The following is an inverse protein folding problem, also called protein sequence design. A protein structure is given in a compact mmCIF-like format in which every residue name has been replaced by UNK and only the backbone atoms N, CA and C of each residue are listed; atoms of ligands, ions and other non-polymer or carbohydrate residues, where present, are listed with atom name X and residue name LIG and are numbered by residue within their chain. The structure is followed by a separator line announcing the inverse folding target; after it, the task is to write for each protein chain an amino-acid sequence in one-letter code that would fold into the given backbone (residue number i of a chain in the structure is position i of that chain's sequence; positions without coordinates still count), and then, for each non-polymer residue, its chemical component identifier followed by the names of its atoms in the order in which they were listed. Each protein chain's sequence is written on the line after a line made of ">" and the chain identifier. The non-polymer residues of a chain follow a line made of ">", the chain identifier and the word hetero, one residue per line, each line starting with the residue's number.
data_IF_072828959982
#
_entry.id   IF_072828959982
#
_cell.length_a   1.000
_cell.length_b   1.000
_cell.length_c   1.000
_cell.angle_alpha   90.00
_cell.angle_beta   90.00
_cell.angle_gamma   90.00
#
_symmetry.space_group_name_H-M   'P 1'
#
loop_
_entity.id
_entity.type
_entity.pdbx_description
1 polymer ?
#
# COMPACT_ATOMS: atom_id res chain seq x y z
N UNK A 1 -57.00 14.43 13.61
CA UNK A 1 -56.20 13.96 14.63
C UNK A 1 -54.90 13.25 13.87
N UNK A 2 -55.32 12.44 12.95
CA UNK A 2 -54.63 11.39 12.43
C UNK A 2 -53.50 12.28 11.70
N UNK A 3 -53.44 13.44 10.55
CA UNK A 3 -52.60 14.05 10.32
C UNK A 3 -51.69 14.82 10.97
N UNK A 4 -52.22 14.88 11.91
CA UNK A 4 -50.69 16.23 13.24
C UNK A 4 -50.25 14.72 13.65
N UNK A 5 -50.45 13.78 13.99
CA UNK A 5 -49.22 12.42 14.07
C UNK A 5 -48.29 11.73 13.04
N UNK A 6 -48.89 12.36 11.99
CA UNK A 6 -48.00 12.07 10.70
C UNK A 6 -47.05 13.05 10.46
N UNK A 7 -47.25 14.14 10.66
CA UNK A 7 -46.85 15.20 10.42
C UNK A 7 -45.27 15.21 11.62
N UNK A 8 -45.71 15.00 13.17
CA UNK A 8 -45.41 14.76 14.28
C UNK A 8 -44.84 13.84 13.94
N UNK A 9 -44.49 12.29 13.45
CA UNK A 9 -43.43 11.48 13.21
C UNK A 9 -42.89 11.66 12.34
N UNK A 10 -42.65 12.18 11.17
CA UNK A 10 -42.13 12.57 10.45
C UNK A 10 -40.65 13.77 11.12
N UNK A 11 -41.51 14.43 11.58
CA UNK A 11 -40.74 15.91 11.84
C UNK A 11 -39.82 15.53 13.00
N UNK A 12 -40.33 14.67 13.84
CA UNK A 12 -39.25 14.19 15.01
C UNK A 12 -38.94 12.75 14.79
N UNK A 13 -38.86 12.16 13.51
CA UNK A 13 -38.08 10.79 12.96
C UNK A 13 -36.39 10.89 13.10
N UNK A 14 -35.95 11.72 12.30
CA UNK A 14 -34.78 11.77 12.64
C UNK A 14 -34.31 12.16 13.58
N UNK A 15 -34.48 12.83 14.35
CA UNK A 15 -34.28 13.23 15.66
C UNK A 15 -34.45 11.73 16.89
N UNK A 16 -34.56 10.75 16.64
CA UNK A 16 -34.86 9.26 17.08
C UNK A 16 -33.94 8.31 16.57
N UNK A 17 -34.47 8.34 15.54
CA UNK A 17 -33.51 6.87 14.40
C UNK A 17 -32.04 7.73 14.22
N UNK A 18 -31.85 8.90 14.17
CA UNK A 18 -30.20 9.06 14.48
C UNK A 18 -29.40 8.71 15.39
N UNK A 19 -29.93 8.76 16.48
CA UNK A 19 -28.93 8.36 17.77
C UNK A 19 -29.39 6.76 18.29
N UNK A 20 -30.41 6.35 17.24
CA UNK A 20 -30.43 4.78 17.63
C UNK A 20 -29.57 3.95 16.61
N UNK A 21 -29.61 4.72 15.12
CA UNK A 21 -28.72 3.70 14.10
C UNK A 21 -27.23 4.29 14.52
N UNK A 22 -26.67 5.55 15.46
CA UNK A 22 -25.74 5.14 15.62
C UNK A 22 -24.97 4.42 17.13
N UNK A 23 -26.42 4.25 17.82
CA UNK A 23 -25.56 3.25 19.22
C UNK A 23 -25.60 1.78 18.66
N UNK A 24 -26.53 1.26 17.72
CA UNK A 24 -26.60 0.21 17.02
C UNK A 24 -24.92 0.18 15.94
N UNK A 25 -24.73 1.28 15.38
CA UNK A 25 -23.50 0.98 14.99
C UNK A 25 -22.30 0.72 15.55
N UNK A 26 -22.25 1.42 16.43
CA UNK A 26 -21.45 1.46 17.26
C UNK A 26 -20.97 0.35 17.96
N UNK A 27 -22.17 -0.72 18.62
CA UNK A 27 -22.21 -1.53 18.98
C UNK A 27 -22.20 -2.86 18.09
N UNK A 28 -22.66 -2.31 16.86
CA UNK A 28 -22.50 -3.62 15.67
C UNK A 28 -20.92 -3.56 15.43
N UNK A 29 -20.03 -2.32 15.45
CA UNK A 29 -18.77 -2.30 15.24
C UNK A 29 -18.21 -2.86 16.11
N UNK A 30 -17.90 -2.84 17.51
CA UNK A 30 -17.68 -3.45 18.87
C UNK A 30 -17.70 -4.68 18.49
N UNK A 31 -19.30 -5.53 18.23
CA UNK A 31 -19.60 -6.91 18.07
C UNK A 31 -18.46 -7.34 16.68
N UNK A 32 -18.40 -6.56 15.57
CA UNK A 32 -17.80 -7.41 14.51
C UNK A 32 -16.44 -7.41 14.98
N UNK A 33 -15.66 -6.29 15.35
CA UNK A 33 -14.83 -6.32 16.27
C UNK A 33 -14.41 -7.39 16.79
N UNK A 34 -15.24 -7.83 17.95
CA UNK A 34 -15.25 -9.11 18.98
C UNK A 34 -15.12 -10.42 17.79
N UNK A 35 -16.29 -10.60 16.93
CA UNK A 35 -15.83 -12.21 15.90
C UNK A 35 -15.17 -11.79 15.10
N UNK A 36 -14.85 -10.94 14.51
CA UNK A 36 -13.25 -11.00 13.64
C UNK A 36 -12.07 -11.51 14.25
N UNK A 37 -12.19 -10.79 15.79
CA UNK A 37 -10.93 -11.21 16.24
C UNK A 37 -9.57 -10.42 15.82
N UNK A 38 -8.36 -10.40 16.52
CA UNK A 38 -7.42 -9.56 16.54
C UNK A 38 -6.95 -9.66 14.91
N UNK A 39 -7.24 -8.38 13.58
CA UNK A 39 -6.89 -8.46 12.85
C UNK A 39 -4.82 -8.64 12.81
N UNK A 40 -4.87 -9.69 11.88
CA UNK A 40 -3.38 -10.11 11.33
C UNK A 40 -2.90 -8.98 11.03
N UNK A 41 -2.48 -7.80 12.05
CA UNK A 41 -1.84 -6.58 11.74
C UNK A 41 -0.96 -6.74 11.34
N UNK A 42 -0.27 -7.86 11.15
CA UNK A 42 1.15 -7.89 10.39
C UNK A 42 1.32 -8.69 9.02
N UNK A 43 0.43 -9.03 8.59
CA UNK A 43 -0.17 -9.28 7.21
C UNK A 43 -0.65 -8.55 6.16
N UNK A 44 -1.67 -7.69 6.73
CA UNK A 44 -2.80 -6.66 6.01
C UNK A 44 -2.15 -5.47 5.71
N UNK A 45 -0.71 -4.88 6.33
CA UNK A 45 -0.60 -3.94 6.02
C UNK A 45 0.62 -3.54 5.44
N UNK A 46 1.36 -4.68 5.12
CA UNK A 46 2.48 -4.65 4.13
C UNK A 46 2.24 -4.54 2.51
N UNK A 47 2.31 -3.44 2.08
CA UNK A 47 2.19 -3.09 0.73
C UNK A 47 2.75 -3.87 0.05
N UNK A 48 2.03 -4.41 -1.19
CA UNK A 48 2.90 -5.58 -2.17
C UNK A 48 4.14 -4.64 -2.40
N UNK A 49 4.53 -3.31 -2.72
CA UNK A 49 5.89 -2.41 -2.76
C UNK A 49 6.63 -3.11 -1.80
N UNK A 50 6.53 -3.04 -0.12
CA UNK A 50 7.03 -2.88 1.23
C UNK A 50 7.70 -4.25 1.26
N UNK A 51 7.12 -5.77 0.87
CA UNK A 51 6.89 -6.75 0.53
C UNK A 51 8.11 -7.35 -0.67
N UNK A 52 8.15 -6.51 -1.54
CA UNK A 52 9.29 -6.33 -2.61
C UNK A 52 10.45 -5.95 -2.34
N UNK A 53 10.79 -4.88 -1.52
CA UNK A 53 11.87 -4.15 -1.03
C UNK A 53 12.64 -5.00 0.16
N UNK A 54 11.56 -5.85 1.18
CA UNK A 54 12.41 -6.74 1.59
C UNK A 54 12.54 -7.67 1.24
N UNK A 55 12.10 -8.37 0.16
CA UNK A 55 12.62 -9.65 -0.72
C UNK A 55 14.02 -9.12 -1.24
N UNK A 56 14.21 -7.78 -2.16
CA UNK A 56 15.12 -7.67 -2.30
C UNK A 56 16.70 -7.59 -1.46
N UNK A 57 16.12 -6.66 -0.42
CA UNK A 57 16.74 -6.71 1.02
C UNK A 57 17.52 -7.55 1.43
N UNK A 58 16.51 -9.09 1.32
CA UNK A 58 16.99 -9.99 2.15
C UNK A 58 18.18 -11.17 0.84
N UNK A 59 18.03 -10.64 -0.77
CA UNK A 59 18.42 -11.32 -1.63
C UNK A 59 20.32 -10.41 -1.15
N UNK A 60 19.76 -9.08 -1.14
CA UNK A 60 21.00 -8.30 -0.87
C UNK A 60 22.33 -8.49 0.27
N UNK A 61 21.17 -8.98 1.51
CA UNK A 61 21.96 -9.31 3.07
C UNK A 61 23.58 -10.22 2.72
N UNK A 62 22.91 -11.18 1.86
CA UNK A 62 23.82 -12.04 1.15
C UNK A 62 24.95 -11.81 0.52
N UNK A 63 24.94 -11.15 -0.06
CA UNK A 63 26.22 -10.80 -1.15
C UNK A 63 26.99 -9.54 -0.47
N UNK A 64 27.93 -9.48 -0.90
CA UNK A 64 29.19 -8.86 -0.27
C UNK A 64 29.30 -7.14 -1.49
N UNK A 65 28.58 -6.65 -0.96
CA UNK A 65 28.43 -5.22 -1.49
C UNK A 65 29.68 -5.11 -2.16
N UNK A 66 31.07 -5.08 -1.27
CA UNK A 66 32.40 -4.01 -1.38
C UNK A 66 33.24 -5.28 -3.20
N UNK A 67 33.04 -6.18 -3.25
CA UNK A 67 32.99 -6.73 -4.57
C UNK A 67 32.91 -6.36 -5.50
N UNK A 68 33.05 -5.33 -5.65
CA UNK A 68 32.34 -4.74 -6.92
C UNK A 68 34.23 -4.92 -8.46
N UNK A 69 33.89 -5.51 -8.91
CA UNK A 69 34.49 -4.97 -10.32
C UNK A 69 35.44 -3.71 -10.30
N UNK A 70 36.63 -3.61 -10.59
CA UNK A 70 37.19 -1.90 -10.15
C UNK A 70 36.55 -1.33 -12.01
N UNK A 71 36.02 -0.18 -11.50
CA UNK A 71 35.17 0.44 -13.17
C UNK A 71 36.38 0.75 -13.99
N UNK A 72 37.71 0.66 -13.57
CA UNK A 72 38.82 0.51 -13.99
C UNK A 72 38.86 -0.54 -15.51
N UNK A 73 38.57 -1.77 -15.20
CA UNK A 73 38.20 -2.90 -15.82
C UNK A 73 37.58 -2.84 -16.46
N UNK A 74 36.49 -2.21 -16.59
CA UNK A 74 34.98 -1.88 -17.25
C UNK A 74 35.43 -0.88 -18.30
N UNK A 75 36.41 -0.56 -18.94
CA UNK A 75 36.94 0.50 -19.98
C UNK A 75 36.59 -0.54 -21.27
N UNK A 76 36.13 -1.73 -20.93
CA UNK A 76 35.34 -2.10 -22.61
C UNK A 76 33.71 -2.75 -22.24
N UNK A 77 33.63 -2.13 -21.74
CA UNK A 77 32.17 -2.25 -21.30
C UNK A 77 31.27 -0.93 -21.77
N UNK A 78 32.14 0.25 -22.15
CA UNK A 78 31.74 1.17 -22.81
C UNK A 78 31.14 1.02 -24.01
N UNK A 79 29.66 0.51 -24.29
CA UNK A 79 29.57 0.21 -25.99
C UNK A 79 30.23 1.60 -26.94
N UNK A 80 30.70 1.19 -27.79
CA UNK A 80 31.35 2.27 -29.00
C UNK A 80 30.34 2.90 -28.98
N UNK A 81 30.36 4.49 -28.74
CA UNK A 81 29.63 5.81 -29.04
C UNK A 81 29.44 5.23 -30.36
N UNK A 82 27.70 5.36 -30.58
CA UNK A 82 27.54 5.44 -32.05
C UNK A 82 28.64 6.34 -33.06
N UNK A 83 28.58 7.41 -32.50
CA UNK A 83 29.41 8.18 -32.91
C UNK A 83 30.95 7.73 -33.70
N UNK A 84 31.72 6.48 -33.17
CA UNK A 84 33.05 5.87 -33.39
C UNK A 84 32.67 4.98 -34.49
N UNK A 85 31.41 4.57 -34.92
CA UNK A 85 30.73 3.12 -35.75
C UNK A 85 31.86 4.14 -37.18
N UNK A 86 32.18 5.01 -37.29
CA UNK A 86 32.06 5.45 -38.96
C UNK A 86 33.65 6.21 -38.48
N UNK A 87 34.48 5.61 -37.50
CA UNK A 87 35.75 6.58 -38.34
C UNK A 87 36.56 5.33 -38.88
N UNK A 88 37.33 5.88 -39.68
CA UNK A 88 38.04 5.22 -40.82
C UNK A 88 39.54 4.68 -39.33
N UNK A 89 39.33 3.07 -39.67
CA UNK A 89 40.69 2.44 -38.86
C UNK A 89 42.19 3.46 -39.08
N UNK A 90 43.16 3.74 -38.92
CA UNK A 90 43.93 4.22 -38.78
C UNK A 90 44.77 3.50 -39.05
N UNK A 91 45.43 2.76 -40.00
CA UNK A 91 46.59 1.63 -40.19
C UNK A 91 48.01 2.25 -39.45
#
# INVERSE_FOLDING_TARGET
>A
MWPILWTAMRSYAPYVTFPVALVVGAVGYQLEWFIRGTPSTHQEERGVFEVREERRLTEQAGLDSTEVISLKDKVEFTPRAVLERNRPVKS
#
